data_IF_082483504281
#
_entry.id   IF_082483504281
#
_cell.length_a   1.000
_cell.length_b   1.000
_cell.length_c   1.000
_cell.angle_alpha   90.00
_cell.angle_beta   90.00
_cell.angle_gamma   90.00
#
_symmetry.space_group_name_H-M   'P 1'
#
loop_
_entity.id
_entity.type
_entity.pdbx_description
1 polymer ?
#
# COMPACT_ATOMS: atom_id res chain seq x y z
N UNK A 1 3.44 6.05 -5.63
CA UNK A 1 2.33 6.31 -5.11
C UNK A 1 1.61 5.15 -5.38
N UNK A 2 1.16 4.90 -3.88
CA UNK A 2 -0.28 3.59 -3.70
C UNK A 2 -1.35 4.58 -3.36
N UNK A 3 -1.91 4.06 -3.83
CA UNK A 3 -3.93 4.55 -3.65
C UNK A 3 -4.56 3.36 -3.50
N UNK A 4 -5.69 2.90 -2.33
CA UNK A 4 -6.59 2.52 -1.85
C UNK A 4 -7.72 2.40 -2.95
N UNK A 5 -8.31 1.60 -3.48
CA UNK A 5 -9.41 1.48 -4.53
C UNK A 5 -10.30 1.56 -4.18
N UNK A 6 -10.72 1.25 -2.53
CA UNK A 6 -12.00 1.24 -1.64
C UNK A 6 -12.63 2.33 -1.36
N UNK A 7 -11.32 3.48 -1.29
CA UNK A 7 -11.76 5.11 -0.59
C UNK A 7 -10.74 6.39 -1.33
N UNK A 8 -10.44 5.59 -2.61
CA UNK A 8 -9.20 6.72 -2.98
C UNK A 8 -8.09 7.05 -2.79
N UNK A 9 -7.54 7.09 -1.29
CA UNK A 9 -6.76 7.31 -0.59
C UNK A 9 -5.90 7.16 -0.95
N UNK A 10 -4.54 7.79 -1.32
CA UNK A 10 -3.04 7.72 -1.59
C UNK A 10 -2.05 7.93 -0.83
N UNK A 11 -1.30 7.37 -0.81
CA UNK A 11 0.30 7.81 -0.69
C UNK A 11 1.93 7.63 -1.45
N UNK A 12 2.16 8.43 -1.27
CA UNK A 12 3.75 8.59 -1.92
C UNK A 12 4.63 7.47 -1.19
N UNK A 13 5.52 6.80 -1.44
CA UNK A 13 6.49 5.62 -0.19
C UNK A 13 7.53 5.39 -1.06
N UNK A 14 8.56 5.46 -1.04
CA UNK A 14 10.43 4.49 -1.19
C UNK A 14 9.93 3.17 -1.02
N UNK A 15 10.19 2.81 -2.03
CA UNK A 15 10.43 1.49 -1.56
C UNK A 15 12.27 1.17 -1.33
N UNK A 16 12.03 0.25 0.04
CA UNK A 16 13.33 -0.03 1.16
C UNK A 16 13.22 -1.36 1.32
N UNK A 17 11.98 -2.18 0.99
CA UNK A 17 12.80 -3.71 1.12
C UNK A 17 12.25 -5.19 0.14
N UNK A 18 12.83 -5.62 0.38
CA UNK A 18 11.92 -6.93 -1.30
C UNK A 18 10.82 -7.71 -0.53
N UNK A 19 10.00 -8.18 -1.61
CA UNK A 19 8.82 -9.04 -0.99
C UNK A 19 8.04 -8.72 -1.69
N UNK A 20 6.31 -8.99 -1.39
CA UNK A 20 6.17 -9.54 -0.16
C UNK A 20 6.20 -10.96 -0.23
N UNK A 21 6.56 -11.82 0.89
CA UNK A 21 6.64 -13.31 1.13
C UNK A 21 5.37 -14.09 0.61
N UNK A 22 4.35 -13.78 0.50
CA UNK A 22 3.19 -14.25 0.51
C UNK A 22 2.63 -14.18 -0.84
N UNK A 23 2.65 -14.96 -1.30
CA UNK A 23 2.22 -14.80 -3.24
C UNK A 23 1.16 -14.16 -3.89
N UNK A 24 -0.01 -14.19 -2.77
CA UNK A 24 -1.10 -13.15 -3.07
C UNK A 24 -1.09 -12.18 -2.54
N UNK A 25 0.08 -11.38 -1.85
CA UNK A 25 -0.07 -9.73 -1.62
C UNK A 25 0.84 -9.13 -2.92
N UNK A 26 0.49 -7.68 -3.24
CA UNK A 26 1.94 -6.88 -4.29
C UNK A 26 2.22 -6.10 -3.10
N UNK A 27 2.21 -5.50 -2.16
CA UNK A 27 3.03 -4.72 -1.46
C UNK A 27 2.96 -4.54 0.11
N UNK A 28 3.71 -4.69 1.33
CA UNK A 28 3.05 -4.13 2.76
C UNK A 28 3.84 -2.90 2.64
N UNK A 29 2.63 -2.32 3.73
CA UNK A 29 3.11 -0.72 4.05
C UNK A 29 3.61 -0.61 4.80
N UNK A 30 4.36 0.22 5.67
CA UNK A 30 4.66 0.72 6.96
C UNK A 30 3.04 0.62 7.57
N UNK A 31 3.18 0.94 9.01
CA UNK A 31 1.62 1.26 9.30
C UNK A 31 1.22 2.78 9.16
N UNK A 32 2.47 3.18 9.30
CA UNK A 32 1.94 4.82 8.95
C UNK A 32 1.22 5.14 7.57
N UNK A 33 1.95 4.97 6.51
CA UNK A 33 1.23 4.36 4.94
C UNK A 33 -0.13 3.77 5.48
N UNK A 34 -0.23 2.67 5.64
CA UNK A 34 -1.63 2.07 5.98
C UNK A 34 -2.55 3.13 6.81
N UNK A 35 -2.38 3.43 7.70
CA UNK A 35 -3.12 4.53 8.42
C UNK A 35 -3.58 5.35 7.15
N UNK A 36 -2.94 6.40 6.74
CA UNK A 36 -3.25 7.38 5.58
C UNK A 36 -3.99 6.90 4.62
N UNK A 37 -3.99 5.73 4.02
CA UNK A 37 -4.88 5.32 2.72
C UNK A 37 -6.02 4.16 3.44
N UNK A 38 -5.77 4.52 4.80
CA UNK A 38 -7.34 3.84 5.51
C UNK A 38 -7.17 2.39 5.77
N UNK A 39 -6.35 1.70 5.64
CA UNK A 39 -6.29 -0.20 5.62
C UNK A 39 -5.76 -0.58 6.66
N UNK A 40 -5.28 0.14 7.95
CA UNK A 40 -4.98 -0.12 9.09
C UNK A 40 -5.76 -1.05 10.02
N UNK A 41 -7.36 -0.89 9.84
CA UNK A 41 -8.02 -1.40 10.41
C UNK A 41 -8.86 -2.95 9.43
N UNK A 42 -9.17 -2.51 8.60
CA UNK A 42 -9.22 -3.68 7.51
C UNK A 42 -7.73 -4.82 7.04
N UNK A 43 -7.03 -4.31 7.54
CA UNK A 43 -5.64 -5.26 7.28
C UNK A 43 -5.02 -5.27 6.13
N UNK A 44 -5.86 -5.47 5.22
CA UNK A 44 -5.73 -5.93 3.44
C UNK A 44 -6.81 -4.98 2.61
N UNK A 45 -6.02 -4.58 1.67
CA UNK A 45 -7.36 -3.55 0.83
C UNK A 45 -6.53 -4.08 -0.99
N UNK A 46 -7.20 -4.00 -2.19
CA UNK A 46 -6.94 -4.04 -3.52
C UNK A 46 -6.23 -2.47 -3.22
N UNK A 47 -5.33 -2.26 -3.96
CA UNK A 47 -4.39 -1.51 -4.20
C UNK A 47 -3.79 -1.13 -5.63
N UNK A 48 -4.02 0.67 -6.79
CA UNK A 48 -3.15 0.55 -7.29
C UNK A 48 -1.94 1.60 -7.11
N UNK A 49 -0.55 0.69 -7.48
CA UNK A 49 0.26 1.66 -7.93
C UNK A 49 0.79 2.09 -9.21
N UNK A 50 1.55 3.34 -8.68
CA UNK A 50 2.37 4.02 -9.57
C UNK A 50 3.39 4.71 -9.36
N UNK A 51 4.27 4.33 -10.08
CA UNK A 51 5.78 4.40 -9.71
C UNK A 51 6.35 5.99 -10.70
N UNK A 52 6.69 6.78 -9.36
CA UNK A 52 6.93 8.16 -10.19
C UNK A 52 8.29 8.31 -10.78
N UNK A 53 9.20 8.85 -12.06
CA UNK A 53 10.23 9.18 -12.26
C UNK A 53 10.05 10.95 -11.94
#
# INVERSE_FOLDING_TARGET
RVTNMRNGRSVIVRINDRGPHSRSRLIDLSRGAARVIGVERSGTAAVRLEVLY
#
